data_IF_823231131644
#
_entry.id   IF_823231131644
#
_cell.length_a   1.000
_cell.length_b   1.000
_cell.length_c   1.000
_cell.angle_alpha   90.00
_cell.angle_beta   90.00
_cell.angle_gamma   90.00
#
_symmetry.space_group_name_H-M   'P 1'
#
loop_
_entity.id
_entity.type
_entity.pdbx_description
1 polymer ?
#
# COMPACT_ATOMS: atom_id res chain seq x y z
N UNK A 1 5.65 14.50 12.95
CA UNK A 1 6.26 13.41 14.08
C UNK A 1 5.93 14.12 15.46
N UNK A 2 5.29 13.16 16.11
CA UNK A 2 5.46 13.84 18.14
C UNK A 2 6.65 13.44 18.70
N UNK A 3 7.25 14.63 19.06
CA UNK A 3 8.77 14.48 20.12
C UNK A 3 8.24 13.18 21.15
N UNK A 4 7.43 12.66 21.74
CA UNK A 4 6.61 12.53 22.46
C UNK A 4 6.90 10.93 22.31
N UNK A 5 5.84 10.51 21.00
CA UNK A 5 5.66 9.44 20.35
C UNK A 5 6.86 9.27 19.86
N UNK A 6 8.45 9.50 19.34
CA UNK A 6 9.57 9.34 19.18
C UNK A 6 10.17 8.63 19.71
N UNK A 7 10.10 9.37 21.39
CA UNK A 7 11.03 8.87 22.55
C UNK A 7 10.66 7.57 22.68
N UNK A 8 9.21 7.38 22.56
CA UNK A 8 8.35 6.38 23.41
C UNK A 8 8.07 4.50 22.63
N UNK A 9 9.11 5.18 20.98
CA UNK A 9 8.87 4.16 20.00
C UNK A 9 10.31 3.95 20.34
N UNK A 10 11.20 4.85 20.64
CA UNK A 10 12.60 4.73 20.50
C UNK A 10 13.04 3.87 21.96
N UNK A 11 12.55 4.23 22.75
CA UNK A 11 12.52 3.56 24.26
C UNK A 11 12.13 1.84 23.85
N UNK A 12 10.81 1.74 23.63
CA UNK A 12 9.91 0.48 23.47
C UNK A 12 11.47 -0.03 22.01
N UNK A 13 11.75 -0.21 21.17
CA UNK A 13 12.73 -0.40 20.46
C UNK A 13 13.79 -0.84 20.91
N UNK A 14 14.43 -0.73 22.09
CA UNK A 14 15.58 -1.11 22.94
C UNK A 14 15.21 -2.60 23.70
N UNK A 15 13.63 -2.79 23.82
CA UNK A 15 13.19 -4.04 24.74
C UNK A 15 12.80 -4.88 23.38
N UNK A 16 12.14 -4.21 22.58
CA UNK A 16 11.09 -5.26 21.47
C UNK A 16 11.93 -6.27 20.85
N UNK A 17 11.20 -7.84 20.91
CA UNK A 17 11.62 -8.39 20.03
C UNK A 17 11.05 -8.80 18.86
N UNK A 18 10.67 -8.09 18.06
CA UNK A 18 9.71 -7.84 17.50
C UNK A 18 10.70 -7.39 15.42
N UNK A 19 10.20 -8.25 15.13
CA UNK A 19 11.05 -7.63 13.36
C UNK A 19 10.51 -6.74 13.11
N UNK A 20 9.01 -6.39 13.37
CA UNK A 20 8.55 -5.13 12.72
C UNK A 20 7.61 -4.42 13.64
N UNK A 21 7.70 -3.04 14.46
CA UNK A 21 7.07 -2.61 15.21
C UNK A 21 6.06 -1.62 14.14
N UNK A 22 4.80 -1.82 14.67
CA UNK A 22 3.86 -1.15 14.01
C UNK A 22 3.07 0.15 15.73
N UNK A 23 3.13 1.57 14.87
CA UNK A 23 2.77 2.37 15.92
C UNK A 23 1.46 2.40 15.29
N UNK A 24 0.75 3.39 15.95
CA UNK A 24 -0.29 4.50 16.01
C UNK A 24 -0.53 5.76 15.42
N UNK A 25 -1.22 6.18 14.36
CA UNK A 25 -0.49 7.07 13.93
C UNK A 25 -2.20 8.37 14.16
N UNK A 26 -1.98 9.68 13.55
CA UNK A 26 -3.08 10.35 13.56
C UNK A 26 -2.93 11.15 11.95
N UNK A 27 -4.18 11.19 11.39
CA UNK A 27 -3.77 12.31 9.92
C UNK A 27 -4.71 13.59 10.92
N UNK A 28 -4.18 14.34 10.06
CA UNK A 28 -4.72 15.85 10.37
C UNK A 28 -5.18 16.96 8.71
N UNK A 29 -6.36 17.34 8.28
CA UNK A 29 -6.29 18.87 7.25
C UNK A 29 -5.44 19.43 7.75
N UNK A 30 -4.38 20.03 6.17
CA UNK A 30 -3.14 20.92 6.83
C UNK A 30 -3.66 22.25 6.80
N UNK A 31 -4.70 22.51 5.89
CA UNK A 31 -5.18 24.03 6.04
C UNK A 31 -5.99 23.88 7.06
N UNK A 32 -6.62 23.57 7.57
CA UNK A 32 -7.18 23.76 8.56
C UNK A 32 -7.10 23.37 9.91
N UNK A 33 -5.94 21.98 9.88
CA UNK A 33 -5.20 22.07 11.24
C UNK A 33 -5.99 20.57 12.23
N UNK A 34 -7.44 20.36 11.61
CA UNK A 34 -8.25 19.82 12.05
C UNK A 34 -8.11 17.77 11.95
N UNK A 35 -8.03 17.15 13.23
CA UNK A 35 -8.05 16.02 12.97
C UNK A 35 -8.97 15.30 12.40
N UNK A 36 -8.63 14.56 11.07
CA UNK A 36 -8.88 13.73 10.08
C UNK A 36 -9.52 12.38 10.65
N UNK A 37 -8.61 11.49 10.96
CA UNK A 37 -8.54 10.29 11.71
C UNK A 37 -7.24 9.78 12.30
N UNK A 38 -8.07 9.13 13.61
CA UNK A 38 -6.90 8.10 14.37
C UNK A 38 -7.04 6.83 12.98
N UNK A 39 -5.54 6.29 13.33
CA UNK A 39 -5.44 4.73 13.42
C UNK A 39 -4.98 3.77 14.36
N UNK A 40 -5.97 2.92 14.70
CA UNK A 40 -4.88 1.90 15.58
C UNK A 40 -5.25 0.81 14.39
N UNK A 41 -4.78 0.03 14.42
CA UNK A 41 -4.32 -1.26 13.52
C UNK A 41 -4.81 -2.82 14.94
N UNK A 42 -6.34 -2.34 14.70
CA UNK A 42 -7.38 -3.39 15.38
C UNK A 42 -7.41 -4.82 14.81
N UNK A 43 -7.05 -5.85 15.62
CA UNK A 43 -7.83 -7.35 15.66
C UNK A 43 -7.95 -8.24 16.76
N UNK A 44 -9.03 -8.93 16.65
CA UNK A 44 -9.13 -9.66 17.78
C UNK A 44 -8.19 -10.25 18.77
N UNK A 45 -8.32 -9.74 20.19
CA UNK A 45 -7.31 -10.32 20.89
C UNK A 45 -5.99 -9.45 20.93
N UNK A 46 -6.24 -8.78 20.16
CA UNK A 46 -4.84 -7.51 20.13
C UNK A 46 -4.51 -7.18 21.56
N UNK A 47 -3.30 -7.05 21.93
CA UNK A 47 -2.71 -6.82 23.05
C UNK A 47 -1.33 -5.49 22.47
N UNK A 48 -1.09 -4.44 22.99
CA UNK A 48 -0.02 -3.54 22.57
C UNK A 48 1.24 -3.80 23.48
N UNK A 49 1.97 -3.89 22.69
CA UNK A 49 3.50 -4.01 23.25
C UNK A 49 4.01 -5.66 23.24
N UNK A 50 3.12 -6.82 22.99
CA UNK A 50 2.52 -7.81 22.61
C UNK A 50 3.69 -8.39 21.54
N UNK A 51 4.35 -9.22 21.50
CA UNK A 51 4.97 -10.31 20.12
C UNK A 51 4.19 -11.11 19.90
N UNK A 52 3.96 -11.13 18.04
CA UNK A 52 2.86 -12.09 17.24
C UNK A 52 3.66 -12.41 16.35
N UNK A 53 3.44 -13.71 16.37
CA UNK A 53 4.17 -14.79 14.33
C UNK A 53 3.13 -13.39 13.81
N UNK A 54 3.97 -12.97 13.09
CA UNK A 54 3.32 -12.28 11.29
C UNK A 54 2.37 -12.96 11.01
N UNK A 55 1.95 -14.05 10.69
CA UNK A 55 1.19 -14.96 9.72
C UNK A 55 -0.37 -15.47 10.85
N UNK A 56 -0.04 -15.41 11.92
CA UNK A 56 -1.04 -14.56 12.47
C UNK A 56 -2.24 -13.59 12.53
N UNK A 57 -1.73 -12.52 12.12
CA UNK A 57 -1.40 -11.33 12.13
C UNK A 57 -1.94 -10.48 10.31
N UNK A 58 -1.44 -10.54 9.75
CA UNK A 58 -1.00 -9.93 8.85
C UNK A 58 -2.30 -9.96 7.85
N UNK A 59 -2.81 -11.13 7.88
CA UNK A 59 -4.24 -11.22 6.68
C UNK A 59 -5.25 -10.07 7.69
N UNK A 60 -4.80 -9.68 8.58
CA UNK A 60 -5.95 -8.62 9.91
C UNK A 60 -5.51 -7.70 9.99
N UNK A 61 -4.62 -7.11 9.19
CA UNK A 61 -4.08 -6.11 9.52
C UNK A 61 -2.63 -5.23 7.81
N UNK A 62 -3.61 -4.28 7.91
CA UNK A 62 -2.63 -3.08 6.55
C UNK A 62 -1.90 -2.31 7.47
N UNK A 63 -0.33 -2.68 7.06
CA UNK A 63 0.57 -1.36 7.64
C UNK A 63 0.91 -0.63 6.35
N UNK A 64 0.76 0.51 7.19
CA UNK A 64 1.97 1.48 6.32
C UNK A 64 3.00 2.09 6.56
N UNK A 65 3.72 2.41 5.72
CA UNK A 65 4.99 3.05 5.58
C UNK A 65 5.30 4.14 6.78
N UNK A 66 4.87 5.05 7.36
CA UNK A 66 4.86 5.88 8.07
C UNK A 66 4.27 5.38 9.59
N UNK A 67 3.68 3.81 9.78
CA UNK A 67 3.86 3.81 11.17
C UNK A 67 4.57 2.22 11.00
N UNK A 68 5.13 1.80 10.11
CA UNK A 68 6.35 1.12 10.24
C UNK A 68 7.78 1.04 10.48
N UNK A 69 8.20 0.33 11.42
CA UNK A 69 9.65 0.08 12.29
C UNK A 69 10.43 -1.10 11.68
N UNK A 70 11.04 -1.68 11.06
CA UNK A 70 12.06 -2.58 11.05
C UNK A 70 13.28 -2.88 11.33
N UNK A 71 13.21 -4.50 11.23
CA UNK A 71 15.12 -4.05 12.22
C UNK A 71 15.79 -4.12 11.40
N UNK A 72 16.75 -3.31 11.55
CA UNK A 72 18.11 -3.09 10.19
C UNK A 72 18.29 -4.18 9.83
N UNK A 73 18.61 -5.42 10.56
CA UNK A 73 19.32 -6.83 9.94
C UNK A 73 18.28 -7.12 9.31
N UNK A 74 17.15 -7.11 9.33
CA UNK A 74 15.85 -7.84 8.29
C UNK A 74 16.47 -6.57 6.69
N UNK A 75 16.37 -5.74 6.86
CA UNK A 75 16.28 -4.60 5.79
C UNK A 75 17.53 -5.24 4.94
N UNK A 76 18.71 -5.36 5.34
CA UNK A 76 19.84 -5.61 4.95
C UNK A 76 20.00 -6.93 4.18
N UNK A 77 19.18 -7.92 5.32
CA UNK A 77 19.15 -8.84 4.27
C UNK A 77 18.25 -9.16 3.37
N UNK A 78 17.38 -8.31 2.86
CA UNK A 78 16.60 -8.48 1.97
C UNK A 78 17.00 -8.32 0.59
N UNK A 79 18.08 -7.61 0.10
CA UNK A 79 19.06 -7.59 -0.85
C UNK A 79 18.79 -7.15 -2.28
N UNK A 80 17.30 -6.61 -1.90
CA UNK A 80 17.01 -5.42 -2.80
C UNK A 80 17.04 -4.42 -2.36
N UNK A 81 17.22 -3.22 -2.99
CA UNK A 81 17.20 -1.73 -3.13
C UNK A 81 15.72 -1.09 -3.29
N UNK A 82 15.27 -0.07 -3.09
CA UNK A 82 13.94 0.94 -3.29
C UNK A 82 14.46 1.38 -4.70
N UNK A 83 13.80 1.43 -4.75
CA UNK A 83 13.67 2.62 -6.07
C UNK A 83 14.36 3.97 -5.86
N UNK A 84 15.29 4.27 -6.46
CA UNK A 84 15.96 5.93 -6.36
C UNK A 84 15.05 6.78 -7.30
N UNK A 85 14.71 7.92 -6.70
CA UNK A 85 14.52 9.04 -7.93
C UNK A 85 12.92 8.62 -8.51
N UNK A 86 12.08 8.38 -7.80
CA UNK A 86 11.00 7.57 -7.73
C UNK A 86 9.86 7.97 -6.62
N UNK A 87 8.74 8.30 -7.01
CA UNK A 87 7.65 8.14 -6.28
C UNK A 87 7.32 6.59 -6.06
N UNK A 88 6.22 6.37 -4.79
CA UNK A 88 5.53 5.52 -4.71
C UNK A 88 6.23 3.99 -4.41
N UNK A 89 7.56 4.57 -3.80
CA UNK A 89 8.44 3.33 -3.11
C UNK A 89 8.43 2.48 -1.60
N UNK A 90 7.51 3.66 -1.02
CA UNK A 90 6.61 2.79 0.19
C UNK A 90 5.89 1.41 -0.14
N UNK A 91 5.56 1.39 -1.45
CA UNK A 91 4.59 0.18 -1.43
C UNK A 91 5.96 -1.13 -1.47
N UNK A 92 7.12 -0.31 -2.12
CA UNK A 92 8.24 -1.26 -2.12
C UNK A 92 8.57 -1.32 -0.22
N UNK A 93 8.60 -0.37 -0.04
CA UNK A 93 9.22 -0.48 2.07
C UNK A 93 8.38 -1.15 2.65
N UNK A 94 7.34 -1.68 2.10
CA UNK A 94 6.00 -2.29 2.96
C UNK A 94 5.78 -3.64 2.39
N UNK A 95 6.52 -4.19 1.17
CA UNK A 95 6.57 -5.35 0.82
C UNK A 95 7.88 -6.54 1.08
N UNK A 96 8.39 -5.46 0.57
CA UNK A 96 10.09 -6.13 0.37
C UNK A 96 10.74 -7.23 1.40
N UNK A 97 10.24 -6.24 2.48
CA UNK A 97 10.75 -7.21 4.10
C UNK A 97 9.76 -8.17 3.94
N UNK A 98 8.54 -8.50 3.76
CA UNK A 98 7.81 -9.20 4.37
C UNK A 98 8.33 -11.21 4.43
N UNK A 99 9.01 -11.39 3.63
CA UNK A 99 9.58 -12.69 3.49
C UNK A 99 10.06 -12.94 4.80
N UNK A 100 11.14 -12.00 5.50
CA UNK A 100 12.08 -11.86 6.49
C UNK A 100 11.23 -11.93 7.80
N UNK A 101 9.89 -11.25 7.58
CA UNK A 101 9.47 -10.56 9.34
C UNK A 101 8.79 -11.87 9.62
N UNK A 102 9.34 -11.97 11.10
CA UNK A 102 8.24 -13.62 11.57
C UNK A 102 7.37 -12.92 12.60
N UNK A 103 8.16 -11.79 13.00
CA UNK A 103 7.48 -11.13 14.06
C UNK A 103 7.19 -9.58 13.86
N UNK A 104 5.38 -9.18 14.94
CA UNK A 104 5.39 -8.28 14.73
C UNK A 104 4.55 -7.93 16.09
N UNK A 105 5.04 -6.40 16.44
CA UNK A 105 4.27 -5.70 17.52
C UNK A 105 3.58 -4.56 17.30
N UNK A 106 2.66 -4.30 18.32
CA UNK A 106 1.94 -2.83 17.99
C UNK A 106 2.45 -2.03 19.17
N UNK A 107 2.51 -0.42 19.18
CA UNK A 107 2.64 0.04 20.10
C UNK A 107 1.65 1.47 19.74
N UNK A 108 0.79 1.21 20.93
CA UNK A 108 -0.21 2.29 21.06
C UNK A 108 0.15 3.71 21.23
N UNK A 109 1.40 4.39 20.50
CA UNK A 109 1.59 5.64 20.50
C UNK A 109 1.58 6.11 19.25
N UNK A 110 0.73 7.33 18.96
CA UNK A 110 1.09 8.17 18.16
C UNK A 110 2.63 8.99 17.73
N UNK A 111 3.09 8.10 16.70
CA UNK A 111 4.32 8.93 16.74
C UNK A 111 4.23 9.93 15.40
N UNK A 112 3.40 9.88 14.67
CA UNK A 112 3.59 9.41 13.18
C UNK A 112 2.12 10.61 13.45
N UNK A 113 2.14 12.28 12.54
CA UNK A 113 1.07 12.86 12.12
C UNK A 113 0.93 12.87 10.22
N UNK A 114 0.32 12.20 9.86
CA UNK A 114 -0.14 12.26 8.62
C UNK A 114 -1.03 13.60 7.91
N UNK A 115 0.10 14.65 7.66
CA UNK A 115 -1.09 15.15 6.67
C UNK A 115 -1.42 15.44 5.39
N UNK A 116 -2.89 15.85 5.23
CA UNK A 116 -3.46 15.37 3.98
C UNK A 116 -3.75 16.97 3.65
N UNK A 117 -4.55 16.89 2.24
CA UNK A 117 -5.01 18.02 1.70
C UNK A 117 -3.93 18.95 0.96
N UNK A 118 -2.70 18.70 0.60
CA UNK A 118 -1.64 19.41 0.10
C UNK A 118 -1.50 19.43 -1.24
N UNK A 119 -1.70 20.07 -2.13
CA UNK A 119 -1.50 19.96 -3.23
C UNK A 119 0.46 19.43 -4.26
N UNK A 120 0.45 19.70 -2.84
CA UNK A 120 1.58 18.77 -3.75
C UNK A 120 2.31 17.38 -3.39
N UNK A 121 1.23 16.61 -2.29
CA UNK A 121 1.29 15.40 -2.00
C UNK A 121 0.95 14.37 -3.54
N UNK A 122 2.24 13.13 -3.35
CA UNK A 122 2.23 12.05 -4.33
C UNK A 122 0.77 11.49 -4.12
N UNK A 123 -0.35 11.37 -3.48
CA UNK A 123 -1.68 11.09 -3.39
C UNK A 123 -2.76 11.41 -4.28
N UNK A 124 -2.08 13.03 -4.87
CA UNK A 124 -3.26 13.53 -5.33
C UNK A 124 -3.49 13.46 -6.60
N UNK A 125 -4.43 12.82 -7.03
CA UNK A 125 -4.55 12.50 -8.36
C UNK A 125 -3.60 13.44 -10.25
N UNK A 126 -3.51 14.99 -9.73
CA UNK A 126 -2.97 15.36 -10.92
C UNK A 126 -1.34 15.23 -10.62
N UNK A 127 -1.12 14.49 -9.55
CA UNK A 127 0.17 14.57 -9.48
C UNK A 127 0.60 13.06 -9.45
N UNK A 128 -0.28 12.66 -8.99
CA UNK A 128 -0.73 10.81 -9.93
C UNK A 128 -0.13 10.60 -11.55
N UNK A 129 -0.92 11.41 -11.73
CA UNK A 129 -0.99 11.73 -13.65
C UNK A 129 0.40 12.00 -14.26
N UNK A 130 0.68 13.03 -13.66
CA UNK A 130 2.20 13.69 -13.84
C UNK A 130 2.91 12.34 -13.47
N UNK A 131 3.59 11.64 -12.66
CA UNK A 131 4.22 10.60 -12.11
C UNK A 131 3.52 9.29 -12.42
N UNK A 132 2.77 8.93 -13.41
CA UNK A 132 2.08 7.60 -14.15
C UNK A 132 3.22 6.65 -14.43
N UNK A 133 4.27 7.28 -15.11
CA UNK A 133 5.32 6.04 -14.96
C UNK A 133 5.94 5.64 -14.24
N UNK A 134 6.53 6.12 -12.91
CA UNK A 134 7.29 5.68 -11.86
C UNK A 134 5.99 4.92 -11.07
N UNK A 135 4.50 5.09 -11.17
CA UNK A 135 3.48 3.98 -10.46
C UNK A 135 3.82 2.82 -11.12
N UNK A 136 3.83 2.61 -12.12
CA UNK A 136 3.67 1.48 -13.36
C UNK A 136 5.38 0.78 -13.52
N UNK A 137 6.63 1.69 -13.40
CA UNK A 137 7.61 1.01 -12.63
C UNK A 137 7.89 0.30 -11.33
N UNK A 138 7.04 0.94 -10.39
CA UNK A 138 6.61 0.45 -8.82
C UNK A 138 6.13 -0.62 -8.92
N UNK A 139 4.57 -1.00 -9.55
CA UNK A 139 4.16 -2.09 -9.68
C UNK A 139 4.82 -3.31 -10.60
N UNK A 140 5.34 -2.74 -11.81
CA UNK A 140 5.94 -3.87 -12.29
C UNK A 140 7.80 -4.31 -11.53
N UNK A 141 8.23 -3.87 -10.69
CA UNK A 141 9.18 -4.26 -9.50
C UNK A 141 8.31 -5.15 -8.48
N UNK A 142 7.23 -4.59 -7.94
CA UNK A 142 6.25 -5.53 -7.46
C UNK A 142 6.23 -6.80 -7.55
N UNK A 143 5.50 -6.92 -9.59
CA UNK A 143 4.94 -7.95 -10.18
C UNK A 143 6.29 -8.82 -10.10
N UNK A 144 7.61 -8.52 -10.20
CA UNK A 144 8.66 -9.06 -10.30
C UNK A 144 9.40 -9.62 -8.82
N UNK A 145 8.82 -9.02 -7.89
CA UNK A 145 9.16 -9.19 -6.73
C UNK A 145 8.25 -10.59 -6.19
N UNK A 146 6.99 -10.31 -6.09
CA UNK A 146 6.03 -11.37 -6.01
C UNK A 146 6.20 -12.78 -6.94
N UNK A 147 6.52 -12.63 -8.35
CA UNK A 147 7.48 -13.82 -8.79
C UNK A 147 8.50 -14.59 -8.55
N UNK A 148 9.15 -13.93 -8.09
CA UNK A 148 10.70 -14.19 -7.37
C UNK A 148 10.43 -15.42 -6.12
N UNK A 149 9.35 -14.42 -5.06
CA UNK A 149 9.01 -14.96 -3.59
C UNK A 149 7.98 -15.94 -3.52
N UNK A 150 6.74 -15.80 -4.50
CA UNK A 150 5.69 -16.47 -3.89
C UNK A 150 5.55 -17.71 -3.81
N UNK A 151 6.48 -18.44 -4.26
CA UNK A 151 6.99 -20.01 -3.92
C UNK A 151 7.36 -20.39 -2.57
N UNK A 152 8.45 -19.32 -2.16
CA UNK A 152 8.77 -19.71 -0.57
C UNK A 152 8.31 -18.71 0.39
N UNK A 153 6.99 -18.17 -0.06
CA UNK A 153 6.14 -17.52 1.28
C UNK A 153 5.60 -18.72 1.80
N UNK A 154 5.24 -18.07 2.98
CA UNK A 154 3.76 -19.04 3.42
C UNK A 154 2.40 -18.64 3.16
N UNK A 155 1.59 -19.17 3.13
CA UNK A 155 0.11 -19.10 2.24
C UNK A 155 -0.23 -17.45 2.77
N UNK A 156 -0.05 -17.55 3.92
CA UNK A 156 -0.46 -16.34 4.90
C UNK A 156 0.11 -14.93 4.17
N UNK A 157 1.49 -15.15 3.94
CA UNK A 157 2.94 -13.96 3.63
C UNK A 157 2.40 -14.03 2.07
N UNK A 158 2.17 -15.01 1.44
CA UNK A 158 1.79 -14.95 0.28
C UNK A 158 0.40 -13.92 -0.16
N UNK A 159 -0.28 -14.70 0.64
CA UNK A 159 -1.53 -13.68 0.42
C UNK A 159 -1.85 -11.96 0.92
N UNK A 160 -0.83 -11.52 2.02
CA UNK A 160 -0.19 -10.30 2.10
C UNK A 160 0.04 -9.43 1.14
N UNK A 161 1.45 -10.09 0.29
CA UNK A 161 1.79 -9.61 -0.61
C UNK A 161 0.90 -9.26 -1.72
N UNK A 162 0.14 -10.46 -2.23
CA UNK A 162 -0.37 -10.18 -3.19
C UNK A 162 -1.73 -9.04 -2.82
N UNK A 163 -2.37 -9.09 -2.10
CA UNK A 163 -3.38 -7.76 -1.47
C UNK A 163 -2.46 -6.89 -1.74
N UNK A 164 -1.01 -6.41 -1.07
CA UNK A 164 -0.45 -5.20 -1.14
C UNK A 164 -0.46 -4.85 -2.62
N UNK A 165 0.21 -5.75 -3.52
CA UNK A 165 -0.01 -5.93 -4.77
C UNK A 165 -1.04 -4.96 -5.47
N UNK A 166 -2.11 -5.97 -5.08
CA UNK A 166 -3.52 -5.83 -5.85
C UNK A 166 -3.47 -4.16 -5.80
N UNK A 167 -3.37 -3.54 -4.40
CA UNK A 167 -4.15 -2.34 -3.88
C UNK A 167 -3.14 -1.35 -4.88
N UNK A 168 -1.98 -1.55 -5.41
CA UNK A 168 -1.03 -0.73 -6.00
C UNK A 168 -1.84 -0.67 -7.76
N UNK A 169 -1.84 -2.16 -7.91
CA UNK A 169 -2.66 -2.30 -9.55
C UNK A 169 -3.95 -1.62 -9.48
N UNK A 170 -4.92 -1.31 -8.47
CA UNK A 170 -6.07 -0.90 -8.44
C UNK A 170 -5.85 0.82 -8.78
N UNK A 171 -5.01 1.18 -7.80
CA UNK A 171 -4.39 2.58 -7.86
C UNK A 171 -4.09 2.98 -9.19
N UNK A 172 -2.99 2.44 -9.81
CA UNK A 172 -3.18 2.08 -11.15
C UNK A 172 -3.99 2.47 -12.17
N UNK A 173 -5.14 1.58 -12.06
CA UNK A 173 -6.39 1.59 -13.02
C UNK A 173 -6.94 3.31 -12.47
N UNK A 174 -7.16 3.26 -11.39
CA UNK A 174 -7.37 5.07 -10.89
C UNK A 174 -6.82 6.05 -11.72
N UNK A 175 -5.62 5.96 -11.93
CA UNK A 175 -4.75 6.98 -12.79
C UNK A 175 -5.17 6.98 -14.01
N UNK A 176 -5.33 5.96 -14.55
CA UNK A 176 -6.09 5.64 -16.37
C UNK A 176 -7.53 6.40 -16.47
N UNK A 177 -8.27 6.06 -14.77
CA UNK A 177 -9.30 6.41 -15.41
C UNK A 177 -9.73 8.09 -15.16
N UNK A 178 -8.60 8.44 -14.66
CA UNK A 178 -8.78 9.86 -14.22
C UNK A 178 -8.27 11.09 -15.12
N UNK A 179 -7.82 10.67 -16.06
CA UNK A 179 -7.79 10.79 -17.46
C UNK A 179 -8.92 10.86 -18.46
N UNK A 180 -9.15 11.76 -19.06
CA UNK A 180 -9.95 11.85 -20.54
C UNK A 180 -10.28 10.61 -20.54
N UNK A 181 -11.78 10.47 -21.30
CA UNK A 181 -12.06 8.70 -21.58
C UNK A 181 -11.83 8.74 -22.37
N UNK A 182 -10.67 8.22 -23.17
CA UNK A 182 -10.19 7.44 -24.36
C UNK A 182 -9.85 6.26 -24.51
N UNK A 183 -9.55 5.74 -25.87
CA UNK A 183 -9.43 4.16 -25.94
C UNK A 183 -7.86 3.98 -25.39
N UNK A 184 -6.61 4.76 -25.37
CA UNK A 184 -6.08 4.60 -25.07
C UNK A 184 -5.54 3.97 -23.74
N UNK A 185 -6.09 4.55 -22.79
CA UNK A 185 -6.33 4.60 -21.14
C UNK A 185 -6.58 3.29 -20.80
N UNK A 186 -8.13 3.04 -21.80
CA UNK A 186 -9.09 1.97 -21.55
C UNK A 186 -8.32 0.74 -21.69
N UNK A 187 -7.43 0.87 -23.11
CA UNK A 187 -6.33 -0.35 -23.56
C UNK A 187 -5.26 -0.66 -22.47
N UNK A 188 -4.94 0.21 -21.69
CA UNK A 188 -3.76 -0.16 -20.94
C UNK A 188 -4.41 -0.98 -19.49
N UNK A 189 -5.75 -0.36 -19.06
CA UNK A 189 -6.24 -0.98 -18.32
C UNK A 189 -6.57 -2.52 -18.38
N UNK A 190 -7.18 -2.81 -19.72
CA UNK A 190 -7.73 -4.43 -20.22
C UNK A 190 -6.28 -5.09 -20.36
N UNK A 191 -5.11 -4.45 -21.02
CA UNK A 191 -3.51 -4.98 -21.29
C UNK A 191 -2.91 -5.65 -20.08
N UNK A 192 -3.24 -4.47 -18.99
CA UNK A 192 -2.46 -4.79 -17.70
C UNK A 192 -3.62 -5.83 -17.08
N UNK A 193 -4.87 -5.82 -17.11
CA UNK A 193 -5.77 -6.90 -16.39
C UNK A 193 -5.51 -8.36 -17.03
N UNK A 194 -5.56 -8.50 -18.70
CA UNK A 194 -5.31 -9.45 -19.17
C UNK A 194 -3.86 -10.08 -18.64
N UNK A 195 -3.09 -9.36 -18.58
CA UNK A 195 -1.62 -9.85 -17.59
C UNK A 195 -1.64 -10.36 -16.56
N UNK A 196 -2.24 -9.23 -15.24
CA UNK A 196 -2.36 -10.08 -14.30
C UNK A 196 -3.02 -11.13 -14.15
N UNK A 197 -4.48 -11.19 -14.76
CA UNK A 197 -5.26 -12.62 -15.21
C UNK A 197 -4.01 -13.80 -15.63
N UNK A 198 -3.23 -13.84 -16.39
CA UNK A 198 -2.47 -14.90 -16.48
C UNK A 198 -1.28 -15.17 -15.88
N UNK A 199 -0.69 -14.10 -14.99
CA UNK A 199 0.91 -14.80 -14.77
C UNK A 199 0.69 -14.23 -12.99
N UNK A 200 -0.67 -13.70 -13.26
CA UNK A 200 -0.68 -13.43 -11.36
C UNK A 200 -2.25 -13.91 -10.89
N UNK A 201 -2.42 -14.69 -11.03
CA UNK A 201 -3.94 -15.06 -10.99
C UNK A 201 -4.15 -14.94 -8.95
N UNK A 202 -3.41 -15.04 -8.29
CA UNK A 202 -3.36 -15.23 -6.88
C UNK A 202 -3.78 -13.24 -6.06
N UNK A 203 -2.89 -12.62 -7.59
CA UNK A 203 -3.50 -10.76 -7.28
C UNK A 203 -4.21 -10.16 -8.18
N UNK A 204 -4.57 -10.58 -8.87
CA UNK A 204 -5.64 -10.89 -9.98
C UNK A 204 -7.42 -11.34 -8.94
N UNK A 205 -7.15 -12.63 -8.20
CA UNK A 205 -8.32 -12.23 -7.79
C UNK A 205 -8.15 -11.41 -6.03
N UNK A 206 -7.36 -11.11 -5.44
CA UNK A 206 -7.07 -10.07 -4.54
C UNK A 206 -7.58 -8.90 -4.43
N UNK A 207 -7.92 -8.95 -5.73
CA UNK A 207 -8.13 -7.00 -5.65
C UNK A 207 -10.29 -7.08 -5.68
N UNK A 208 -9.96 -6.01 -4.57
CA UNK A 208 -11.49 -6.13 -3.87
C UNK A 208 -11.69 -4.75 -4.50
N UNK A 209 -11.75 -3.91 -5.10
CA UNK A 209 -11.87 -2.87 -5.17
C UNK A 209 -13.83 -2.94 -6.68
N UNK A 210 -14.55 -2.60 -6.07
CA UNK A 210 -15.72 -2.90 -6.74
C UNK A 210 -16.38 -2.30 -8.14
N UNK A 211 -15.38 -0.97 -8.59
CA UNK A 211 -15.79 -0.27 -9.83
C UNK A 211 -14.13 -1.86 -10.35
N UNK A 212 -13.19 -1.36 -10.31
CA UNK A 212 -12.22 -2.52 -11.31
C UNK A 212 -13.27 -3.97 -11.15
N UNK A 213 -13.92 -4.51 -10.31
CA UNK A 213 -15.10 -5.87 -10.30
C UNK A 213 -16.31 -5.37 -10.98
N UNK A 214 -16.56 -4.36 -11.38
CA UNK A 214 -17.71 -3.80 -12.52
C UNK A 214 -17.11 -4.24 -13.81
N UNK A 215 -16.11 -3.27 -13.86
CA UNK A 215 -15.36 -3.37 -15.24
C UNK A 215 -14.62 -4.34 -15.85
N UNK A 216 -14.53 -5.39 -15.01
CA UNK A 216 -13.99 -6.73 -15.39
C UNK A 216 -14.92 -7.69 -15.68
N UNK A 217 -16.45 -7.23 -15.06
CA UNK A 217 -17.62 -8.01 -14.85
C UNK A 217 -18.65 -7.39 -16.48
N UNK A 218 -18.29 -6.31 -16.97
CA UNK A 218 -18.88 -5.87 -18.15
C UNK A 218 -17.60 -6.19 -19.33
N UNK A 219 -17.17 -6.81 -19.00
CA UNK A 219 -15.99 -6.68 -20.33
C UNK A 219 -15.65 -5.52 -20.46
N UNK A 220 -15.25 -4.34 -19.95
CA UNK A 220 -14.83 -2.99 -19.64
C UNK A 220 -15.76 -2.42 -20.75
N UNK A 221 -16.72 -2.75 -21.03
CA UNK A 221 -18.14 -1.52 -21.64
C UNK A 221 -18.25 -0.99 -20.74
N UNK A 222 -18.32 -0.37 -19.47
CA UNK A 222 -18.55 0.43 -18.34
C UNK A 222 -17.13 1.44 -18.22
N UNK A 223 -16.40 1.37 -19.24
CA UNK A 223 -15.12 2.09 -18.96
C UNK A 223 -15.54 4.06 -19.25
N UNK A 224 -16.54 3.99 -20.17
CA UNK A 224 -16.97 5.78 -20.08
C UNK A 224 -17.18 6.13 -19.12
N UNK A 225 -17.97 4.83 -18.33
CA UNK A 225 -18.82 5.62 -16.92
C UNK A 225 -18.16 5.63 -15.87
N UNK A 226 -16.98 4.70 -15.87
CA UNK A 226 -16.14 4.84 -14.59
C UNK A 226 -15.12 5.64 -14.80
N UNK A 227 -15.06 6.09 -15.74
CA UNK A 227 -14.27 7.32 -16.31
C UNK A 227 -14.46 8.78 -15.66
N UNK A 228 -15.84 8.61 -16.05
CA UNK A 228 -16.53 9.84 -15.77
C UNK A 228 -16.80 9.98 -14.47
N UNK A 229 -17.00 9.09 -13.71
CA UNK A 229 -17.39 9.43 -11.86
C UNK A 229 -16.09 9.18 -11.03
N UNK A 230 -14.85 8.88 -11.64
CA UNK A 230 -13.42 9.12 -11.12
C UNK A 230 -13.04 10.31 -11.80
N UNK A 231 -12.85 10.92 -12.25
CA UNK A 231 -12.49 12.09 -13.16
C UNK A 231 -13.54 13.28 -11.55
N UNK A 232 -14.97 12.94 -11.64
CA UNK A 232 -16.22 14.12 -10.75
C UNK A 232 -15.49 13.89 -9.66
N UNK A 233 -14.72 12.37 -8.94
CA UNK A 233 -14.66 12.52 -7.59
C UNK A 233 -13.39 12.83 -7.28
N UNK A 234 -12.33 13.23 -8.14
CA UNK A 234 -11.20 13.87 -7.94
C UNK A 234 -10.94 15.29 -8.28
N UNK A 235 -12.12 15.62 -8.99
CA UNK A 235 -11.93 17.09 -9.95
C UNK A 235 -11.10 17.40 -11.21
N UNK A 236 -11.21 16.28 -11.90
CA UNK A 236 -10.30 16.28 -13.12
C UNK A 236 -10.95 16.50 -14.64
N UNK A 237 -12.19 17.09 -13.80
CA UNK A 237 -12.97 17.95 -15.14
C UNK A 237 -12.68 19.42 -15.61
#
# INVERSE_FOLDING_TARGET
MSAEGLKELLSYLQTAEADLVVNDYHSFNDASGEMVSEMHHEFPGKEYRKTYPFEEVCGKVYINMHAATYRTELLKKMGRRLDEHCFYVDAEYNLYPIPFVKTIAFLEKQVYCYRLGMETQSMNIRNMQKNCAHHEMVLTHLLEFYKEEAERLTPEKKAYVAEGVAKILTSQYKIYLSYPAEAVHKNQIVAWDKRIKKEFPDIYHSVTNRAVKMLRHSGYGLYRLASYLCRKAYGCD
#
